data_IF_981219210425
#
_entry.id   IF_981219210425
#
_cell.length_a   1.000
_cell.length_b   1.000
_cell.length_c   1.000
_cell.angle_alpha   90.00
_cell.angle_beta   90.00
_cell.angle_gamma   90.00
#
_symmetry.space_group_name_H-M   'P 1'
#
loop_
_entity.id
_entity.type
_entity.pdbx_description
1 polymer ?
#
# COMPACT_ATOMS: atom_id res chain seq x y z
N UNK A 1 -19.93 -1.47 -18.22
CA UNK A 1 -20.62 -0.97 -16.84
C UNK A 1 -19.63 -0.96 -16.18
N UNK A 2 -18.96 -0.08 -15.37
CA UNK A 2 -17.83 -0.07 -14.14
C UNK A 2 -18.68 -0.25 -12.99
N UNK A 3 -18.16 -1.30 -12.34
CA UNK A 3 -18.45 -1.91 -11.05
C UNK A 3 -17.57 -1.21 -10.18
N UNK A 4 -18.00 -0.03 -9.85
CA UNK A 4 -17.78 1.07 -8.92
C UNK A 4 -17.73 0.14 -7.54
N UNK A 5 -16.58 -0.34 -6.85
CA UNK A 5 -16.59 -0.64 -4.97
C UNK A 5 -17.13 0.49 -4.37
N UNK A 6 -17.84 0.68 -3.72
CA UNK A 6 -18.34 1.71 -2.67
C UNK A 6 -17.52 1.75 -1.78
N UNK A 7 -17.37 2.85 -1.09
CA UNK A 7 -16.43 3.34 0.07
C UNK A 7 -17.16 2.45 1.03
N UNK A 8 -18.58 2.35 1.47
CA UNK A 8 -19.56 1.73 2.26
C UNK A 8 -19.22 0.19 2.42
N UNK A 9 -19.67 -0.04 1.08
CA UNK A 9 -19.83 -1.28 0.99
C UNK A 9 -17.84 -2.60 1.58
N UNK A 10 -16.82 -1.64 1.07
CA UNK A 10 -16.04 -2.28 1.70
C UNK A 10 -15.68 -2.01 3.28
N UNK A 11 -16.16 -0.81 3.67
CA UNK A 11 -15.37 -0.60 4.80
C UNK A 11 -16.61 -1.31 6.07
N UNK A 12 -17.29 -1.75 5.49
CA UNK A 12 -18.37 -2.80 6.18
C UNK A 12 -18.04 -4.10 6.74
N UNK A 13 -17.70 -4.40 5.16
CA UNK A 13 -16.99 -5.83 4.77
C UNK A 13 -15.67 -5.83 5.57
N UNK A 14 -14.77 -5.27 5.96
CA UNK A 14 -14.21 -5.20 6.62
C UNK A 14 -13.92 -5.60 8.03
N UNK A 15 -14.62 -4.65 8.30
CA UNK A 15 -15.17 -4.69 10.09
C UNK A 15 -16.09 -5.52 10.82
N UNK A 16 -16.42 -6.27 9.35
CA UNK A 16 -17.24 -7.38 9.89
C UNK A 16 -16.26 -8.52 10.03
N UNK A 17 -15.15 -8.93 9.37
CA UNK A 17 -14.20 -9.80 9.47
C UNK A 17 -13.01 -9.06 10.50
N UNK A 18 -13.10 -8.27 10.84
CA UNK A 18 -12.20 -7.81 11.98
C UNK A 18 -12.07 -8.92 13.20
N UNK A 19 -12.80 -9.28 13.39
CA UNK A 19 -13.02 -10.61 14.69
C UNK A 19 -11.91 -11.88 14.69
N UNK A 20 -11.89 -12.51 13.15
CA UNK A 20 -10.90 -13.67 12.65
C UNK A 20 -10.23 -12.70 11.59
N UNK A 21 -9.93 -11.65 11.28
CA UNK A 21 -9.27 -11.02 10.23
C UNK A 21 -7.44 -11.58 10.44
N UNK A 22 -6.57 -11.40 11.39
CA UNK A 22 -5.83 -11.77 12.07
C UNK A 22 -5.40 -13.44 12.01
N UNK A 23 -6.39 -13.91 12.18
CA UNK A 23 -6.13 -14.86 12.52
C UNK A 23 -6.11 -16.26 11.18
N UNK A 24 -7.55 -15.80 10.24
CA UNK A 24 -7.65 -16.30 8.82
C UNK A 24 -6.37 -15.72 7.83
N UNK A 25 -5.50 -14.18 7.89
CA UNK A 25 -5.09 -13.93 6.96
C UNK A 25 -3.54 -13.60 7.39
N UNK A 26 -3.14 -13.52 8.75
CA UNK A 26 -2.23 -13.35 9.62
C UNK A 26 -1.09 -14.19 8.48
N UNK A 27 -1.06 -15.35 8.65
CA UNK A 27 -0.49 -16.40 8.08
C UNK A 27 -0.09 -16.37 6.16
N UNK A 28 -1.01 -16.37 5.72
CA UNK A 28 -1.37 -16.22 4.04
C UNK A 28 0.01 -14.66 3.53
N UNK A 29 -0.47 -13.95 4.61
CA UNK A 29 -0.31 -12.13 3.95
C UNK A 29 1.31 -12.16 4.92
N UNK A 30 1.95 -12.99 5.75
CA UNK A 30 3.07 -12.81 7.12
C UNK A 30 4.42 -12.33 5.65
N UNK A 31 4.59 -13.22 4.78
CA UNK A 31 5.64 -13.02 3.86
C UNK A 31 5.92 -11.98 3.11
N UNK A 32 4.80 -11.11 2.51
CA UNK A 32 4.57 -10.32 1.62
C UNK A 32 4.91 -8.93 2.88
N UNK A 33 4.09 -9.15 4.04
CA UNK A 33 3.98 -7.80 5.29
C UNK A 33 5.64 -7.94 5.34
N UNK A 34 6.19 -9.15 5.85
CA UNK A 34 7.57 -8.60 6.19
C UNK A 34 8.73 -8.47 5.36
N UNK A 35 8.26 -8.43 4.10
CA UNK A 35 9.19 -8.25 2.76
C UNK A 35 9.10 -6.54 2.65
N UNK A 36 7.90 -5.96 2.56
CA UNK A 36 7.40 -4.46 2.73
C UNK A 36 8.31 -3.93 3.78
N UNK A 37 7.90 -4.11 5.12
CA UNK A 37 8.77 -4.01 5.92
C UNK A 37 10.47 -4.11 5.94
N UNK A 38 10.62 -4.88 5.37
CA UNK A 38 12.44 -5.16 5.21
C UNK A 38 12.67 -3.86 3.75
N UNK A 39 11.95 -3.63 3.53
CA UNK A 39 11.92 -2.95 2.34
C UNK A 39 11.62 -1.50 2.70
N UNK A 40 10.99 -0.55 3.66
CA UNK A 40 10.86 0.38 3.85
C UNK A 40 11.98 0.51 5.03
N UNK A 41 12.75 -0.46 5.86
CA UNK A 41 13.47 -0.62 6.78
C UNK A 41 14.99 0.14 6.21
N UNK A 42 15.10 -0.44 5.17
CA UNK A 42 15.95 0.17 4.56
C UNK A 42 16.41 1.63 3.90
N UNK A 43 15.17 2.60 4.27
CA UNK A 43 14.98 4.03 4.12
C UNK A 43 14.94 4.58 5.12
N UNK A 44 14.20 3.64 6.07
CA UNK A 44 13.88 4.45 7.71
C UNK A 44 13.03 5.65 7.92
N UNK A 45 13.25 6.40 8.78
CA UNK A 45 12.60 7.68 8.96
C UNK A 45 11.18 7.48 9.79
N UNK A 46 10.54 8.66 8.87
CA UNK A 46 8.66 8.36 9.25
C UNK A 46 8.08 7.83 8.12
N UNK A 47 7.65 6.64 8.72
CA UNK A 47 7.14 5.97 8.07
C UNK A 47 5.17 5.95 8.27
N UNK A 48 4.50 5.96 6.74
CA UNK A 48 2.99 6.21 7.12
C UNK A 48 2.71 4.88 6.52
N UNK A 49 1.91 3.83 7.15
CA UNK A 49 1.22 2.63 6.66
C UNK A 49 -0.48 2.61 6.47
N UNK A 50 -0.36 3.14 5.03
CA UNK A 50 -1.72 2.92 4.40
C UNK A 50 -2.31 1.87 4.44
N UNK A 51 -4.01 1.56 4.81
CA UNK A 51 -4.70 0.31 5.29
C UNK A 51 -4.17 -0.52 6.83
N UNK A 52 -3.30 0.25 7.89
CA UNK A 52 -2.65 -0.09 8.40
C UNK A 52 -3.61 -1.44 9.39
N UNK A 53 -5.15 -1.05 9.15
CA UNK A 53 -6.30 -2.28 9.79
C UNK A 53 -6.13 -2.46 11.36
N UNK A 54 -5.74 -3.88 11.58
CA UNK A 54 -6.03 -3.81 12.89
C UNK A 54 -4.41 -3.41 13.96
N UNK A 55 -3.61 -3.21 13.04
CA UNK A 55 -2.00 -3.19 13.06
C UNK A 55 -1.34 -4.28 13.71
N UNK A 56 -1.49 -5.34 12.99
CA UNK A 56 -0.69 -6.93 13.08
C UNK A 56 0.83 -6.12 12.36
N UNK A 57 1.34 -5.38 11.79
CA UNK A 57 2.17 -4.77 10.74
C UNK A 57 2.96 -4.17 12.41
N UNK A 58 2.26 -3.42 13.12
CA UNK A 58 3.35 -2.34 14.05
C UNK A 58 4.60 -2.98 14.64
N UNK A 59 4.37 -3.69 15.44
CA UNK A 59 5.07 -4.22 15.81
C UNK A 59 6.83 -4.86 15.45
N UNK A 60 6.27 -5.18 14.12
CA UNK A 60 7.33 -5.76 13.14
C UNK A 60 8.82 -4.78 12.78
N UNK A 61 7.96 -3.23 12.82
CA UNK A 61 9.01 -2.07 12.02
C UNK A 61 9.58 -1.89 13.64
N UNK A 62 11.06 -1.54 13.26
CA UNK A 62 11.91 -1.07 14.37
C UNK A 62 11.77 0.23 15.19
N UNK A 63 12.03 0.05 16.19
CA UNK A 63 11.53 0.99 17.40
C UNK A 63 12.77 2.48 16.95
N UNK A 64 13.54 2.33 16.10
CA UNK A 64 13.83 3.61 15.52
C UNK A 64 13.59 4.27 14.59
N UNK A 65 12.20 3.72 13.79
CA UNK A 65 11.08 4.49 12.81
C UNK A 65 10.22 5.08 13.86
N UNK A 66 9.60 6.10 12.92
CA UNK A 66 8.50 6.93 13.36
C UNK A 66 7.20 6.46 12.35
N UNK A 67 6.33 5.60 13.06
CA UNK A 67 5.24 5.28 12.44
C UNK A 67 4.05 6.49 12.36
N UNK A 68 3.23 6.27 11.34
CA UNK A 68 1.53 6.59 11.14
C UNK A 68 0.47 5.93 10.57
N UNK A 69 -0.26 5.17 11.32
CA UNK A 69 -0.91 4.31 10.59
C UNK A 69 -2.18 5.08 10.18
N UNK A 70 -2.96 4.74 9.03
CA UNK A 70 -4.36 5.20 8.74
C UNK A 70 -5.32 3.97 8.58
N UNK A 71 -6.21 4.18 7.94
CA UNK A 71 -7.32 3.16 7.84
C UNK A 71 -8.61 3.96 7.74
N UNK A 72 -9.16 3.45 6.86
CA UNK A 72 -11.17 4.01 6.64
C UNK A 72 -11.71 2.84 7.50
N UNK A 73 -11.34 2.53 8.25
CA UNK A 73 -12.21 1.79 9.47
C UNK A 73 -11.84 1.99 11.07
N UNK A 74 -12.55 2.76 11.34
CA UNK A 74 -12.21 2.61 12.64
C UNK A 74 -12.55 1.51 13.64
N UNK A 75 -13.41 0.53 13.61
CA UNK A 75 -13.34 -0.74 14.10
C UNK A 75 -12.35 -1.13 14.60
N UNK A 76 -11.70 -1.69 12.98
CA UNK A 76 -9.59 -1.56 13.38
C UNK A 76 -8.82 -1.40 13.51
N UNK A 77 -8.98 0.25 13.47
CA UNK A 77 -8.07 1.08 14.24
C UNK A 77 -8.08 1.29 15.67
N UNK A 78 -9.55 0.80 15.95
CA UNK A 78 -9.39 0.56 17.91
C UNK A 78 -8.89 -0.99 18.14
N UNK A 79 -8.67 -1.64 17.23
CA UNK A 79 -7.82 -2.59 17.42
C UNK A 79 -6.34 -2.46 17.36
N UNK A 80 -6.18 -2.14 16.35
CA UNK A 80 -4.59 -1.22 16.44
C UNK A 80 -4.03 -0.13 17.67
N UNK A 81 -4.87 0.27 18.31
CA UNK A 81 -5.14 1.00 19.10
C UNK A 81 -4.47 0.31 20.14
N UNK A 82 -5.40 -0.45 20.33
CA UNK A 82 -5.07 -1.80 21.56
C UNK A 82 -3.99 -1.95 21.94
N UNK A 83 -3.66 -2.68 20.41
CA UNK A 83 -1.89 -3.92 19.80
C UNK A 83 -0.89 -2.37 20.85
N UNK A 84 -0.83 -1.51 20.03
CA UNK A 84 -0.23 0.21 20.34
C UNK A 84 0.12 -0.30 22.22
N UNK A 85 -0.86 0.04 22.58
CA UNK A 85 -0.82 0.19 24.04
C UNK A 85 -0.54 -0.99 24.78
N UNK A 86 -0.76 -2.06 24.25
CA UNK A 86 -0.74 -3.73 24.79
C UNK A 86 1.10 -3.62 24.80
N UNK A 87 1.38 -3.42 23.62
CA UNK A 87 2.91 -3.83 23.56
C UNK A 87 3.48 -2.57 23.56
N UNK A 88 3.77 -1.39 24.25
CA UNK A 88 4.39 -0.48 24.24
C UNK A 88 4.58 0.20 23.30
N UNK A 89 4.17 0.41 21.93
CA UNK A 89 4.62 0.69 20.83
C UNK A 89 5.03 2.09 20.52
N UNK A 90 5.96 2.86 21.29
CA UNK A 90 6.20 4.46 21.77
C UNK A 90 6.73 4.95 20.01
N UNK A 91 7.17 4.10 19.51
CA UNK A 91 7.57 4.79 17.96
C UNK A 91 6.36 5.14 17.17
N UNK A 92 4.99 5.01 17.90
CA UNK A 92 3.78 5.18 16.94
C UNK A 92 3.46 6.18 16.88
N UNK A 93 3.44 7.51 16.36
CA UNK A 93 3.03 8.81 16.68
C UNK A 93 1.70 8.88 16.49
N UNK A 94 0.72 8.02 15.86
CA UNK A 94 -0.63 8.39 16.00
C UNK A 94 -1.08 7.33 14.99
N UNK A 95 -2.48 7.13 15.06
CA UNK A 95 -3.50 6.37 14.35
C UNK A 95 -4.77 7.27 13.81
N UNK A 96 -4.50 7.23 12.77
CA UNK A 96 -6.28 7.95 12.41
C UNK A 96 -6.96 7.04 10.97
N UNK A 97 -8.39 7.74 11.11
CA UNK A 97 -8.97 7.94 10.20
C UNK A 97 -9.15 8.11 8.66
N UNK A 98 -8.94 7.87 7.77
CA UNK A 98 -8.62 8.56 6.48
C UNK A 98 -8.93 7.74 5.54
N UNK A 99 -9.26 8.29 4.41
CA UNK A 99 -9.37 7.58 3.12
C UNK A 99 -7.95 7.93 2.16
N UNK A 100 -7.42 6.90 1.87
CA UNK A 100 -6.23 6.64 1.25
C UNK A 100 -5.94 7.47 -0.20
N UNK A 101 -7.04 8.09 -0.71
CA UNK A 101 -7.37 8.87 -1.64
C UNK A 101 -7.10 10.33 -1.70
N UNK A 102 -7.42 10.74 -0.26
CA UNK A 102 -7.53 12.15 0.36
C UNK A 102 -6.52 12.03 1.73
N UNK A 103 -5.38 12.13 1.94
CA UNK A 103 -4.37 12.31 3.16
C UNK A 103 -4.42 13.30 3.71
N UNK A 104 -5.48 13.76 4.85
CA UNK A 104 -4.50 14.70 5.58
C UNK A 104 -3.23 15.26 5.97
N UNK A 105 -2.30 14.84 5.16
CA UNK A 105 -0.95 15.19 5.42
C UNK A 105 -0.32 16.47 4.49
N UNK A 106 0.39 17.10 4.98
CA UNK A 106 1.63 18.17 3.98
C UNK A 106 1.95 17.47 3.15
N UNK A 107 2.74 18.21 1.57
CA UNK A 107 3.05 17.43 1.10
C UNK A 107 4.49 16.76 1.04
N UNK A 108 5.33 16.07 1.36
CA UNK A 108 7.01 15.74 1.49
C UNK A 108 6.49 15.68 3.09
N UNK A 109 5.73 14.88 3.91
CA UNK A 109 5.86 14.12 5.33
C UNK A 109 6.41 13.22 5.77
N UNK A 110 6.44 12.32 4.55
CA UNK A 110 7.19 11.00 4.83
C UNK A 110 8.36 10.54 3.76
N UNK A 111 9.10 10.08 4.75
CA UNK A 111 10.22 9.09 4.08
C UNK A 111 9.92 7.70 3.22
N UNK A 112 8.66 7.59 3.44
CA UNK A 112 8.30 6.03 3.26
C UNK A 112 6.81 5.99 3.41
N UNK A 113 6.13 5.50 2.34
CA UNK A 113 4.70 5.43 2.10
C UNK A 113 4.61 3.76 2.17
N UNK A 114 3.89 3.05 3.08
CA UNK A 114 3.56 1.23 2.61
C UNK A 114 1.88 1.14 2.52
N UNK A 115 2.10 0.01 2.02
CA UNK A 115 0.57 0.00 1.45
C UNK A 115 0.30 -1.51 1.15
N UNK A 116 -0.35 -2.06 2.35
CA UNK A 116 -0.35 -3.55 2.08
C UNK A 116 -1.52 -4.27 2.09
N UNK A 117 -1.60 -4.86 0.86
CA UNK A 117 -3.05 -5.35 0.09
C UNK A 117 -3.98 -4.20 0.14
N UNK A 118 -3.40 -3.17 0.01
CA UNK A 118 -4.76 -1.55 0.36
C UNK A 118 -5.44 -1.82 -1.36
N UNK A 119 -3.76 -1.44 -2.31
CA UNK A 119 -4.50 -0.48 -3.56
C UNK A 119 -5.65 -1.03 -4.59
N UNK A 120 -5.30 -2.53 -4.55
CA UNK A 120 -6.50 -3.39 -5.00
C UNK A 120 -7.72 -3.44 -4.22
N UNK A 121 -8.20 -2.51 -3.45
CA UNK A 121 -9.55 -3.06 -2.80
C UNK A 121 -9.79 -0.93 -2.73
N UNK A 122 -9.26 -0.15 -3.09
CA UNK A 122 -9.47 1.59 -3.06
C UNK A 122 -10.19 1.79 -4.69
N UNK A 123 -11.70 2.56 -4.80
CA UNK A 123 -11.94 3.06 -5.64
C UNK A 123 -11.18 3.23 -6.72
N UNK A 124 -10.19 4.20 -6.84
CA UNK A 124 -9.33 5.01 -7.75
C UNK A 124 -7.95 4.42 -7.12
N UNK A 125 -7.23 4.02 -7.91
CA UNK A 125 -5.96 3.13 -7.43
C UNK A 125 -4.48 4.62 -7.97
N UNK A 126 -4.99 4.84 -9.22
CA UNK A 126 -4.24 5.85 -9.88
C UNK A 126 -4.36 7.15 -8.89
N UNK A 127 -5.71 7.69 -8.00
CA UNK A 127 -5.81 8.54 -7.46
C UNK A 127 -4.65 8.59 -5.85
N UNK A 128 -4.84 7.61 -5.56
CA UNK A 128 -4.46 6.96 -4.38
C UNK A 128 -2.92 6.88 -4.59
N UNK A 129 -2.66 6.61 -5.55
CA UNK A 129 -0.90 6.15 -5.81
C UNK A 129 -0.60 8.29 -5.68
N UNK A 130 -0.77 9.17 -6.76
CA UNK A 130 -0.75 10.37 -6.58
C UNK A 130 -0.93 11.30 -5.35
N UNK A 131 -1.76 10.51 -4.04
CA UNK A 131 -1.71 11.00 -3.11
C UNK A 131 -0.42 10.20 -2.51
N UNK A 132 -0.06 9.71 -2.42
CA UNK A 132 0.85 8.72 -2.11
C UNK A 132 2.61 9.35 -2.03
N UNK A 133 2.55 9.88 -3.56
CA UNK A 133 3.83 10.57 -4.06
C UNK A 133 3.38 12.06 -3.90
N UNK A 134 2.04 12.42 -3.07
CA UNK A 134 2.27 13.73 -2.81
C UNK A 134 2.93 13.66 -1.45
N UNK A 135 2.69 12.86 0.15
CA UNK A 135 2.68 13.01 0.94
C UNK A 135 4.41 12.78 1.17
N UNK A 136 4.46 11.64 -0.10
CA UNK A 136 6.28 11.38 -0.04
C UNK A 136 7.56 12.44 -0.26
N UNK A 137 8.14 12.71 0.82
CA UNK A 137 9.67 13.25 0.52
C UNK A 137 10.00 13.39 -0.76
N UNK A 138 10.83 13.92 -1.74
CA UNK A 138 12.14 13.76 -2.76
C UNK A 138 13.21 12.72 -1.65
N UNK A 139 13.19 11.78 -2.53
CA UNK A 139 14.24 10.35 -2.54
C UNK A 139 13.48 9.85 -1.67
N UNK A 140 12.68 10.02 -1.05
CA UNK A 140 11.98 8.94 -0.51
C UNK A 140 11.08 7.60 -1.50
N UNK A 141 10.24 6.48 -0.88
CA UNK A 141 9.55 5.82 -1.79
C UNK A 141 8.56 5.14 -1.07
N UNK A 142 7.61 4.71 -2.27
CA UNK A 142 5.97 3.66 -2.20
C UNK A 142 6.10 2.44 -2.27
N UNK A 143 6.02 1.70 -1.30
CA UNK A 143 6.30 0.39 -1.04
C UNK A 143 5.16 0.06 -0.68
N UNK A 144 4.17 -1.24 -1.89
CA UNK A 144 3.27 -2.01 -2.13
C UNK A 144 3.67 -3.44 -1.95
N UNK A 145 2.48 -4.08 -1.35
CA UNK A 145 2.40 -5.38 -1.31
C UNK A 145 1.16 -5.42 -2.09
N UNK A 146 0.81 -6.29 -2.72
CA UNK A 146 -0.49 -6.53 -3.54
C UNK A 146 -0.84 -7.55 -4.44
N UNK A 147 -1.77 -8.24 -4.45
CA UNK A 147 -2.12 -9.00 -5.35
C UNK A 147 -1.98 -7.94 -6.69
N UNK A 148 -1.46 -8.82 -7.90
CA UNK A 148 -0.99 -8.02 -9.15
C UNK A 148 -1.32 -9.42 -10.39
N UNK A 149 -2.41 -9.45 -10.84
CA UNK A 149 -2.58 -10.26 -11.98
C UNK A 149 -1.78 -10.72 -12.93
N UNK A 150 -1.94 -12.23 -13.21
CA UNK A 150 -1.35 -12.59 -13.98
C UNK A 150 -0.86 -11.64 -15.51
N UNK A 151 -0.02 -11.17 -16.51
CA UNK A 151 -0.22 -10.63 -17.40
C UNK A 151 -0.57 -11.88 -18.85
N UNK A 152 0.09 -13.32 -17.90
CA UNK A 152 -0.38 -13.78 -19.21
C UNK A 152 -0.45 -15.67 -18.81
N UNK A 153 -0.94 -16.46 -19.55
CA UNK A 153 -0.68 -17.97 -19.18
C UNK A 153 -1.88 -18.90 -18.43
N UNK A 154 -1.67 -20.18 -18.18
CA UNK A 154 -2.34 -20.99 -17.24
C UNK A 154 -2.72 -20.23 -15.81
N UNK A 155 -2.34 -19.66 -15.36
CA UNK A 155 -2.38 -19.15 -14.20
C UNK A 155 -3.86 -17.83 -14.17
N UNK A 156 -3.91 -17.11 -15.56
CA UNK A 156 -4.72 -16.23 -15.88
C UNK A 156 -6.29 -16.78 -16.51
N UNK A 157 -6.34 -18.09 -16.66
CA UNK A 157 -7.53 -18.79 -17.06
C UNK A 157 -7.88 -19.87 -15.13
N UNK A 158 -7.11 -20.07 -14.72
CA UNK A 158 -7.85 -20.61 -13.50
C UNK A 158 -7.76 -19.40 -12.01
N UNK A 159 -7.43 -17.93 -12.20
CA UNK A 159 -7.93 -16.86 -11.73
C UNK A 159 -9.59 -16.13 -12.21
N UNK A 160 -9.75 -16.36 -13.59
CA UNK A 160 -11.10 -16.39 -13.97
C UNK A 160 -11.90 -17.29 -13.40
N UNK A 161 -11.49 -18.28 -13.21
CA UNK A 161 -12.25 -19.46 -12.59
C UNK A 161 -12.96 -18.93 -11.56
N UNK A 162 -12.08 -18.07 -10.65
CA UNK A 162 -12.84 -18.37 -9.50
C UNK A 162 -12.98 -16.59 -8.82
N UNK A 163 -13.41 -16.04 -10.27
CA UNK A 163 -13.56 -14.58 -9.87
C UNK A 163 -14.94 -14.16 -9.62
N UNK A 164 -15.98 -14.82 -9.56
CA UNK A 164 -17.32 -14.96 -9.07
C UNK A 164 -17.04 -14.76 -7.41
N UNK A 165 -16.43 -15.66 -7.02
CA UNK A 165 -16.25 -15.57 -5.80
C UNK A 165 -15.99 -14.90 -4.64
N UNK A 166 -14.42 -14.28 -5.43
CA UNK A 166 -14.14 -13.28 -4.76
C UNK A 166 -14.85 -11.61 -4.90
N UNK A 167 -15.26 -11.55 -6.17
CA UNK A 167 -16.24 -10.45 -6.20
C UNK A 167 -17.08 -10.66 -4.86
N UNK A 168 -17.93 -11.41 -4.71
CA UNK A 168 -18.63 -11.88 -3.23
C UNK A 168 -18.10 -11.17 -2.32
N UNK A 169 -16.43 -11.60 -2.10
CA UNK A 169 -15.58 -10.83 -0.84
C UNK A 169 -15.26 -9.62 -0.70
N UNK A 170 -15.73 -8.74 -2.03
CA UNK A 170 -15.13 -6.79 -2.10
C UNK A 170 -13.79 -6.99 -2.98
N UNK A 171 -13.26 -8.48 -3.40
CA UNK A 171 -11.64 -8.66 -4.41
C UNK A 171 -12.02 -8.51 -5.40
N UNK A 172 -10.97 -7.23 -5.71
CA UNK A 172 -11.19 -7.40 -7.50
C UNK A 172 -10.05 -8.56 -7.63
N UNK A 173 -10.41 -9.60 -8.57
CA UNK A 173 -9.93 -10.46 -9.00
C UNK A 173 -9.00 -10.25 -9.87
N UNK A 174 -8.82 -9.37 -10.68
CA UNK A 174 -8.33 -8.65 -11.51
C UNK A 174 -7.65 -7.23 -11.35
N UNK A 175 -6.18 -6.91 -11.06
CA UNK A 175 -5.57 -5.82 -10.85
C UNK A 175 -4.17 -5.59 -11.91
N UNK A 176 -4.26 -5.26 -13.81
CA UNK A 176 -3.67 -5.71 -14.01
C UNK A 176 -2.50 -4.82 -13.80
N UNK A 177 -0.47 -5.29 -13.98
CA UNK A 177 0.36 -4.74 -13.89
C UNK A 177 0.19 -3.41 -14.68
N UNK A 178 -0.12 -3.10 -15.93
CA UNK A 178 -0.18 -1.93 -16.86
C UNK A 178 -0.52 -0.78 -16.18
N UNK A 179 -1.60 -0.66 -15.30
CA UNK A 179 -2.04 0.01 -14.26
C UNK A 179 -1.14 0.72 -13.78
N UNK A 180 0.24 0.56 -13.20
CA UNK A 180 1.21 0.51 -12.18
C UNK A 180 2.26 1.00 -13.45
N UNK A 181 2.26 0.50 -14.15
CA UNK A 181 3.73 1.16 -14.96
C UNK A 181 2.90 2.28 -16.17
N UNK A 182 2.12 2.37 -16.55
CA UNK A 182 1.36 3.87 -16.80
C UNK A 182 1.21 4.50 -16.12
N UNK A 183 1.20 4.29 -14.91
CA UNK A 183 0.97 5.56 -13.77
C UNK A 183 2.76 6.13 -13.66
N UNK A 184 3.34 5.08 -13.69
CA UNK A 184 5.00 5.75 -13.31
C UNK A 184 5.66 6.14 -14.13
N UNK A 185 4.91 5.96 -15.29
CA UNK A 185 5.58 7.18 -17.06
C UNK A 185 5.33 8.11 -16.83
N UNK A 186 4.00 8.77 -15.76
CA UNK A 186 3.85 9.95 -15.79
C UNK A 186 4.89 11.10 -15.22
N UNK A 187 4.50 12.20 -15.90
CA UNK A 187 5.67 13.23 -15.44
C UNK A 187 5.75 13.66 -13.68
N UNK A 188 5.58 12.99 -12.86
CA UNK A 188 4.74 13.18 -11.36
C UNK A 188 6.24 13.05 -11.20
N UNK A 189 7.49 12.83 -10.92
CA UNK A 189 8.87 12.47 -10.89
C UNK A 189 8.72 11.13 -9.96
N UNK A 190 8.13 10.29 -9.78
CA UNK A 190 8.35 8.82 -9.33
C UNK A 190 8.42 8.16 -10.60
N UNK A 191 9.66 6.68 -10.01
CA UNK A 191 9.91 5.78 -11.07
C UNK A 191 9.40 4.85 -10.57
N UNK A 192 9.75 3.08 -11.00
CA UNK A 192 9.74 2.39 -10.67
C UNK A 192 10.94 1.75 -10.09
N UNK A 193 10.84 0.85 -9.36
CA UNK A 193 12.38 0.46 -8.51
C UNK A 193 12.55 -1.22 -8.79
N UNK A 194 11.41 -1.34 -8.41
CA UNK A 194 11.81 -3.04 -8.25
C UNK A 194 10.03 -3.22 -8.04
N UNK A 195 9.73 -4.57 -8.80
CA UNK A 195 8.62 -5.55 -9.26
C UNK A 195 9.30 -7.26 -9.00
N UNK A 196 8.91 -7.39 -7.32
CA UNK A 196 9.18 -8.55 -7.11
C UNK A 196 8.34 -10.06 -6.90
N UNK A 197 7.66 -10.54 -7.62
CA UNK A 197 7.00 -11.50 -7.32
C UNK A 197 7.08 -12.41 -5.91
N UNK A 198 5.95 -12.63 -5.00
CA UNK A 198 5.94 -13.29 -3.53
C UNK A 198 5.37 -14.46 -3.71
N UNK A 199 5.90 -15.65 -2.68
CA UNK A 199 5.45 -16.71 -2.51
C UNK A 199 3.87 -16.51 -1.71
N UNK A 200 2.95 -17.53 -1.90
CA UNK A 200 3.05 -18.91 -2.66
C UNK A 200 2.73 -18.47 -3.99
N UNK A 201 3.51 -19.18 -5.07
CA UNK A 201 2.56 -19.14 -6.74
C UNK A 201 2.84 -17.74 -7.18
N UNK A 202 3.59 -16.70 -6.39
CA UNK A 202 3.73 -15.19 -7.32
C UNK A 202 1.91 -14.47 -7.37
N UNK A 203 1.45 -14.71 -6.45
CA UNK A 203 0.26 -14.30 -6.57
C UNK A 203 0.31 -13.01 -6.25
N UNK A 204 1.15 -12.67 -5.36
CA UNK A 204 1.21 -11.29 -4.54
C UNK A 204 2.45 -10.54 -5.58
N UNK A 205 2.63 -9.57 -5.16
CA UNK A 205 3.83 -8.90 -5.37
C UNK A 205 4.49 -7.54 -4.97
N UNK A 206 5.44 -7.71 -4.38
CA UNK A 206 5.92 -6.61 -3.85
C UNK A 206 6.39 -5.37 -4.86
N UNK A 207 5.82 -4.03 -4.95
CA UNK A 207 6.05 -3.23 -5.73
C UNK A 207 6.78 -1.91 -4.87
N UNK A 208 8.14 -1.72 -5.32
CA UNK A 208 8.87 -0.05 -4.93
C UNK A 208 8.98 1.17 -6.19
N UNK A 209 7.80 2.08 -5.56
CA UNK A 209 8.42 3.10 -6.69
C UNK A 209 9.34 4.63 -5.61
N UNK A 210 10.56 4.62 -6.41
CA UNK A 210 11.35 6.12 -5.79
C UNK A 210 10.67 7.24 -6.28
N UNK A 211 10.38 8.57 -5.47
CA UNK A 211 10.38 9.71 -6.08
C UNK A 211 11.70 10.36 -5.92
N UNK A 212 11.48 11.41 -6.86
CA UNK A 212 13.59 11.88 -7.51
C UNK A 212 13.47 13.10 -6.94
N UNK A 213 14.62 12.78 -6.18
CA UNK A 213 15.16 13.78 -5.44
C UNK A 213 15.66 15.02 -6.12
N UNK A 214 14.55 16.32 -5.25
CA UNK A 214 15.33 17.33 -5.93
C UNK A 214 16.18 17.80 -7.21
N UNK A 215 17.65 17.01 -6.60
CA UNK A 215 18.69 17.76 -7.28
C UNK A 215 18.64 16.74 -9.07
N UNK A 216 17.61 15.50 -9.13
CA UNK A 216 17.47 15.13 -9.89
C UNK A 216 16.84 15.62 -10.79
N UNK A 217 16.04 16.17 -10.23
CA UNK A 217 14.91 17.00 -10.91
C UNK A 217 15.72 18.43 -11.30
N UNK A 218 16.28 18.99 -10.78
CA UNK A 218 16.96 19.96 -11.53
C UNK A 218 18.09 19.61 -12.64
N UNK A 219 18.81 18.56 -12.29
CA UNK A 219 19.60 17.77 -13.52
C UNK A 219 18.63 17.47 -15.17
N UNK A 220 17.58 17.30 -14.59
CA UNK A 220 16.41 17.00 -15.63
C UNK A 220 16.01 18.24 -16.27
N UNK A 221 15.46 19.20 -15.88
CA UNK A 221 15.13 20.47 -16.20
C UNK A 221 16.24 21.26 -17.07
N UNK A 222 17.77 21.18 -16.53
CA UNK A 222 18.38 21.77 -17.22
C UNK A 222 18.79 21.11 -18.38
N UNK A 223 18.64 19.64 -18.73
CA UNK A 223 19.00 18.70 -19.93
C UNK A 223 17.96 19.05 -21.16
N UNK A 224 16.71 19.71 -20.60
CA UNK A 224 15.56 19.80 -21.49
C UNK A 224 15.53 21.36 -22.28
N UNK A 225 16.31 22.17 -21.65
CA UNK A 225 16.62 23.93 -21.93
C UNK A 225 17.70 23.27 -22.65
N UNK A 226 18.46 22.94 -22.69
CA UNK A 226 20.21 22.68 -23.77
C UNK A 226 19.77 22.31 -25.01
N UNK A 227 18.77 21.45 -25.27
CA UNK A 227 18.80 20.94 -26.35
C UNK A 227 17.20 21.81 -27.44
#
# INVERSE_FOLDING_TARGET
MRTELDKDTVAKAYARWAPVYDLVFGAVFERGRHAAIAAAERIGGRILEVGVGTGISLPDYARSNRLVGVDLSEPMLRKAQARVAELGLRNVEGLAVMDAEQLAFPDGSFDVVVAQYVITTVPDPEATLDEFARVLKPGGEIILVSRVGAEAGLRRTFERSFAPMAHRLGWRTEFPWARFSRWAERPHGVRLVERRAMPPLGHFSLVRFAKTGAGAEQANRRRIHRG
#
